data_IF_759728010861
#
_entry.id   IF_759728010861
#
_cell.length_a   1.000
_cell.length_b   1.000
_cell.length_c   1.000
_cell.angle_alpha   90.00
_cell.angle_beta   90.00
_cell.angle_gamma   90.00
#
_symmetry.space_group_name_H-M   'P 1'
#
loop_
_entity.id
_entity.type
_entity.pdbx_description
1 polymer ?
#
# COMPACT_ATOMS: atom_id res chain seq x y z
N UNK A 1 8.38 -6.29 10.62
CA UNK A 1 7.13 -6.98 9.61
C UNK A 1 6.62 -5.43 9.49
N UNK A 2 6.25 -5.42 8.14
CA UNK A 2 5.23 -4.31 7.51
C UNK A 2 4.36 -4.60 6.50
N UNK A 3 3.11 -4.47 7.12
CA UNK A 3 1.80 -4.67 6.17
C UNK A 3 1.59 -3.54 5.29
N UNK A 4 0.87 -3.53 4.06
CA UNK A 4 0.28 -2.21 3.46
C UNK A 4 -0.72 -2.95 2.47
N UNK A 5 -2.11 -1.88 2.28
CA UNK A 5 -2.46 -1.81 0.98
C UNK A 5 -2.43 -0.68 0.32
N UNK A 6 -3.52 -0.59 -0.63
CA UNK A 6 -3.50 0.60 -1.33
C UNK A 6 -3.69 2.43 -0.51
N UNK A 7 -4.10 2.13 0.80
CA UNK A 7 -4.58 3.11 1.38
C UNK A 7 -3.56 3.57 2.73
N UNK A 8 -3.23 2.47 3.52
CA UNK A 8 -3.17 2.14 4.87
C UNK A 8 -1.62 1.36 4.76
N UNK A 9 -0.80 1.60 5.64
CA UNK A 9 0.78 0.89 6.28
C UNK A 9 0.63 0.67 7.88
N UNK A 10 0.89 -0.65 8.02
CA UNK A 10 0.99 -0.70 9.34
C UNK A 10 2.51 -1.60 9.37
N UNK A 11 3.25 -0.89 10.17
CA UNK A 11 4.63 -1.56 10.77
C UNK A 11 4.71 -2.34 12.63
N UNK A 12 4.84 -3.56 12.43
CA UNK A 12 5.16 -4.31 13.88
C UNK A 12 6.20 -4.32 14.09
N UNK A 13 6.71 -4.51 15.54
CA UNK A 13 8.04 -5.31 16.16
C UNK A 13 7.94 -6.60 15.96
N UNK A 14 8.32 -7.47 15.99
CA UNK A 14 8.08 -8.96 16.51
C UNK A 14 8.91 -9.14 17.94
N UNK A 15 8.28 -9.44 18.69
CA UNK A 15 8.92 -9.74 19.72
C UNK A 15 9.17 -11.31 20.02
N UNK A 16 10.00 -12.32 20.65
CA UNK A 16 10.04 -13.56 20.77
C UNK A 16 10.11 -13.67 22.02
N UNK A 17 8.78 -14.16 22.50
CA UNK A 17 8.37 -14.68 23.78
C UNK A 17 8.94 -16.40 24.09
N UNK A 18 9.91 -16.59 24.83
CA UNK A 18 10.09 -18.19 25.14
C UNK A 18 9.11 -19.08 25.23
N UNK A 19 7.83 -18.45 25.95
CA UNK A 19 6.51 -19.10 26.43
C UNK A 19 5.14 -19.58 25.42
N UNK A 20 5.14 -18.42 24.63
CA UNK A 20 3.92 -18.24 23.72
C UNK A 20 4.32 -17.74 22.22
N UNK A 21 5.38 -17.77 22.13
CA UNK A 21 5.93 -17.62 20.59
C UNK A 21 6.03 -16.12 19.92
N UNK A 22 6.06 -15.54 19.17
CA UNK A 22 6.37 -14.72 18.48
C UNK A 22 4.67 -13.75 18.94
N UNK A 23 5.30 -12.23 19.60
CA UNK A 23 4.02 -11.62 19.13
C UNK A 23 4.51 -10.09 18.78
N UNK A 24 3.37 -9.35 18.24
CA UNK A 24 3.19 -8.44 17.48
C UNK A 24 2.99 -7.01 17.92
N UNK A 25 3.57 -6.20 17.87
CA UNK A 25 3.45 -5.05 18.72
C UNK A 25 3.44 -4.22 17.81
N UNK A 26 2.21 -3.26 17.48
CA UNK A 26 1.97 -2.29 16.44
C UNK A 26 2.85 -0.97 16.66
N UNK A 27 3.75 -0.57 15.91
CA UNK A 27 4.90 0.62 16.31
C UNK A 27 4.56 1.72 15.85
N UNK A 28 3.83 1.49 14.64
CA UNK A 28 3.88 2.41 13.69
C UNK A 28 2.56 2.39 12.48
N UNK A 29 1.33 3.19 12.31
CA UNK A 29 0.42 3.29 11.35
C UNK A 29 0.51 4.42 10.60
N UNK A 30 0.22 4.19 9.14
CA UNK A 30 0.34 5.54 8.71
C UNK A 30 -1.04 5.15 7.26
N UNK A 31 -1.90 5.85 6.94
CA UNK A 31 -2.66 6.22 6.28
C UNK A 31 -2.27 7.32 5.28
N UNK A 32 -2.69 6.85 3.93
CA UNK A 32 -2.66 8.16 2.56
C UNK A 32 -4.08 8.13 2.26
N UNK A 33 -4.41 9.62 2.37
CA UNK A 33 -5.78 10.16 2.29
C UNK A 33 -6.07 10.16 0.91
N UNK A 34 -5.45 10.46 -0.26
CA UNK A 34 -5.52 10.15 -1.37
C UNK A 34 -5.83 8.92 -2.16
N UNK A 35 -5.73 8.02 -1.33
CA UNK A 35 -5.88 6.47 -1.58
C UNK A 35 -7.57 6.16 -1.31
N UNK A 36 -8.25 6.88 -0.30
CA UNK A 36 -9.64 7.05 0.35
C UNK A 36 -10.35 7.70 -0.45
N UNK A 37 -10.06 8.80 -1.39
CA UNK A 37 -10.42 9.33 -2.24
C UNK A 37 -11.05 8.46 -3.43
N UNK A 38 -12.52 7.99 -3.86
CA UNK A 38 -13.01 7.42 -4.39
C UNK A 38 -12.50 7.96 -5.92
N UNK A 39 -12.11 7.79 -7.00
CA UNK A 39 -11.89 7.90 -7.99
C UNK A 39 -12.68 8.99 -8.92
N UNK A 40 -13.94 7.39 -8.50
CA UNK A 40 -15.84 7.74 -9.14
C UNK A 40 -15.97 9.55 -8.20
N UNK A 41 -15.37 9.63 -7.10
CA UNK A 41 -16.08 11.30 -6.51
C UNK A 41 -14.93 13.01 -6.83
N UNK A 42 -13.95 12.24 -7.63
CA UNK A 42 -12.65 13.55 -8.05
C UNK A 42 -13.51 13.01 -9.49
N UNK A 43 -13.78 12.74 -10.04
CA UNK A 43 -13.99 12.82 -11.36
C UNK A 43 -15.72 13.31 -11.66
N UNK A 44 -16.36 13.10 -10.71
CA UNK A 44 -18.18 13.03 -10.62
C UNK A 44 -18.38 14.73 -10.06
N UNK A 45 -17.67 15.69 -9.49
CA UNK A 45 -17.51 16.73 -8.64
C UNK A 45 -16.74 17.57 -10.42
N UNK A 46 -16.34 17.11 -11.00
CA UNK A 46 -15.81 17.61 -12.05
C UNK A 46 -16.88 17.71 -13.90
N UNK A 47 -17.44 16.98 -13.65
CA UNK A 47 -18.90 16.51 -14.60
C UNK A 47 -20.13 17.13 -14.44
N UNK A 48 -20.55 17.56 -13.34
CA UNK A 48 -21.63 18.37 -13.00
C UNK A 48 -22.06 19.31 -12.72
N UNK A 49 -21.16 20.27 -13.11
CA UNK A 49 -20.89 22.15 -13.45
C UNK A 49 -20.73 22.32 -14.83
N UNK A 50 -21.05 22.00 -15.89
CA UNK A 50 -21.76 22.38 -17.18
C UNK A 50 -22.53 21.63 -17.76
N UNK A 51 -23.28 23.41 -17.69
CA UNK A 51 -24.39 23.48 -18.31
C UNK A 51 -24.25 22.73 -19.81
N UNK A 52 -25.14 21.94 -19.94
CA UNK A 52 -25.45 21.16 -21.29
C UNK A 52 -25.79 22.48 -22.41
N UNK A 53 -24.73 23.33 -22.93
CA UNK A 53 -25.24 24.09 -24.28
C UNK A 53 -25.70 22.89 -25.30
N UNK A 54 -26.71 22.91 -25.61
CA UNK A 54 -27.22 22.65 -26.72
C UNK A 54 -26.35 22.93 -27.62
N UNK A 55 -25.33 22.14 -28.43
CA UNK A 55 -24.61 22.19 -29.66
C UNK A 55 -23.27 21.81 -29.70
N UNK A 56 -22.72 21.38 -28.70
CA UNK A 56 -21.84 20.32 -28.83
C UNK A 56 -21.62 18.82 -29.58
N UNK A 57 -21.05 18.66 -31.00
CA UNK A 57 -21.24 17.47 -31.56
C UNK A 57 -20.70 16.39 -30.98
N UNK A 58 -20.86 15.56 -31.90
CA UNK A 58 -20.74 14.06 -31.56
C UNK A 58 -19.42 13.55 -30.96
N UNK A 59 -18.68 14.28 -30.65
CA UNK A 59 -16.91 13.77 -30.26
C UNK A 59 -15.80 13.76 -28.90
N UNK A 60 -17.03 13.94 -28.17
CA UNK A 60 -16.47 13.75 -26.19
C UNK A 60 -16.40 12.17 -25.78
N UNK A 61 -16.74 11.36 -26.68
CA UNK A 61 -16.77 9.99 -26.17
C UNK A 61 -15.57 9.62 -25.59
N UNK A 62 -14.45 8.98 -26.41
CA UNK A 62 -13.70 8.60 -26.12
C UNK A 62 -12.51 9.06 -25.19
N UNK A 63 -12.11 10.15 -25.21
CA UNK A 63 -11.24 10.89 -24.58
C UNK A 63 -11.08 11.26 -23.10
N UNK A 64 -12.43 10.97 -22.55
CA UNK A 64 -13.01 11.04 -20.94
C UNK A 64 -12.16 9.59 -20.32
N UNK A 65 -12.41 8.54 -21.32
CA UNK A 65 -12.00 7.48 -21.18
C UNK A 65 -10.50 7.07 -20.15
N UNK A 66 -10.06 7.46 -21.81
CA UNK A 66 -8.25 7.89 -21.80
C UNK A 66 -8.02 8.40 -20.68
N UNK A 67 -8.17 9.74 -20.51
CA UNK A 67 -7.76 10.78 -19.30
C UNK A 67 -8.52 9.80 -17.57
N UNK A 68 -8.95 9.33 -17.92
CA UNK A 68 -9.36 8.71 -16.41
C UNK A 68 -8.66 7.52 -15.84
N UNK A 69 -8.37 7.03 -17.45
CA UNK A 69 -7.16 5.63 -17.10
C UNK A 69 -5.54 6.35 -16.66
N UNK A 70 -5.73 7.75 -17.06
CA UNK A 70 -3.99 8.13 -17.12
C UNK A 70 -4.00 9.09 -15.55
N UNK A 71 -4.98 9.01 -15.17
CA UNK A 71 -5.25 10.01 -13.88
C UNK A 71 -5.25 8.63 -12.54
N UNK A 72 -5.73 7.39 -12.95
CA UNK A 72 -5.75 6.53 -11.89
C UNK A 72 -4.27 5.83 -11.78
N UNK A 73 -3.37 5.99 -13.13
CA UNK A 73 -1.99 5.52 -13.27
C UNK A 73 -1.44 6.29 -12.59
N UNK A 74 -1.46 7.12 -12.77
CA UNK A 74 -0.99 8.67 -12.36
C UNK A 74 -0.82 8.87 -10.46
N UNK A 75 -1.97 8.30 -9.82
CA UNK A 75 -2.51 8.68 -8.53
C UNK A 75 -2.12 6.82 -8.05
N UNK A 76 -2.06 6.05 -8.66
CA UNK A 76 -1.70 4.59 -7.95
C UNK A 76 -0.23 5.02 -8.05
N UNK A 77 0.74 5.38 -8.73
CA UNK A 77 2.11 6.31 -8.99
C UNK A 77 2.85 6.29 -7.90
N UNK A 78 1.52 7.79 -7.33
CA UNK A 78 2.16 8.46 -6.47
C UNK A 78 1.51 7.77 -5.04
N UNK A 79 1.16 6.78 -4.97
CA UNK A 79 0.57 5.97 -3.58
C UNK A 79 1.28 5.23 -3.49
N UNK A 80 2.07 4.43 -4.53
CA UNK A 80 3.21 3.48 -4.46
C UNK A 80 4.55 4.07 -4.22
N UNK A 81 4.80 5.44 -4.68
CA UNK A 81 6.22 5.93 -4.06
C UNK A 81 5.67 6.26 -2.82
N UNK A 82 4.68 6.60 -2.22
CA UNK A 82 4.28 7.04 -0.75
C UNK A 82 4.63 6.59 0.05
N UNK A 83 3.86 4.72 0.03
CA UNK A 83 4.08 3.76 0.71
C UNK A 83 5.74 3.22 0.86
N UNK A 84 6.17 3.52 -0.54
CA UNK A 84 7.89 2.85 -0.34
C UNK A 84 8.73 4.09 0.31
N UNK A 85 8.65 5.19 0.14
CA UNK A 85 9.54 6.01 0.95
C UNK A 85 9.07 5.71 2.42
N UNK A 86 7.93 5.84 2.77
CA UNK A 86 7.82 5.58 4.58
C UNK A 86 7.94 4.05 4.76
N UNK A 87 8.37 3.08 4.11
CA UNK A 87 9.07 2.04 4.51
C UNK A 87 9.76 2.26 4.49
N UNK A 88 10.73 2.91 3.69
CA UNK A 88 11.91 2.97 3.58
C UNK A 88 12.88 3.53 5.10
N UNK A 89 11.97 5.06 5.80
CA UNK A 89 12.20 5.96 6.08
C UNK A 89 12.23 4.78 7.75
N UNK A 90 11.01 3.95 7.77
CA UNK A 90 10.60 3.12 8.64
C UNK A 90 11.51 2.01 9.28
N UNK A 91 11.78 1.30 7.97
CA UNK A 91 13.26 0.21 8.14
C UNK A 91 14.81 1.09 8.70
N UNK A 92 14.77 2.15 8.25
CA UNK A 92 16.27 3.05 7.94
C UNK A 92 16.13 3.41 9.86
N UNK A 93 15.32 3.59 10.43
CA UNK A 93 14.82 4.28 11.68
C UNK A 93 15.01 2.95 12.92
N UNK A 94 14.82 1.62 12.26
CA UNK A 94 14.83 -0.03 13.10
C UNK A 94 16.05 -0.24 12.77
N UNK A 95 16.73 -0.85 13.75
CA UNK A 95 17.88 -1.27 13.57
C UNK A 95 18.05 -3.28 13.66
N UNK A 96 17.45 -3.51 12.82
CA UNK A 96 16.25 -4.59 12.30
C UNK A 96 17.47 -5.20 11.32
N UNK A 97 18.04 -6.80 11.78
CA UNK A 97 18.75 -7.52 9.99
C UNK A 97 18.06 -7.91 9.14
N UNK A 98 16.64 -7.87 9.68
CA UNK A 98 15.67 -8.37 8.33
C UNK A 98 14.38 -7.75 8.49
N UNK A 99 13.23 -8.22 7.81
CA UNK A 99 12.14 -7.44 8.00
C UNK A 99 11.15 -8.47 6.98
N UNK A 100 9.92 -8.66 7.04
CA UNK A 100 8.75 -9.15 6.68
C UNK A 100 7.56 -8.41 5.73
N UNK A 101 7.47 -8.66 4.69
CA UNK A 101 6.85 -7.28 3.89
C UNK A 101 5.65 -8.19 3.55
N UNK A 102 4.14 -7.72 3.38
CA UNK A 102 3.02 -7.65 3.06
C UNK A 102 2.21 -6.83 2.26
N UNK A 103 1.64 -7.21 1.31
CA UNK A 103 0.87 -6.63 0.39
C UNK A 103 -0.08 -7.29 -0.49
N UNK A 104 -1.15 -6.26 -1.01
CA UNK A 104 -1.35 -7.08 -2.42
C UNK A 104 -0.53 -6.90 -3.66
N UNK A 105 -1.10 -8.13 -4.15
CA UNK A 105 -0.54 -8.54 -5.21
C UNK A 105 -0.81 -7.59 -6.81
N UNK A 106 -1.46 -7.02 -6.70
CA UNK A 106 -1.26 -5.92 -7.58
C UNK A 106 -0.40 -4.71 -7.34
N UNK A 107 0.09 -4.15 -5.79
CA UNK A 107 1.12 -3.67 -5.90
C UNK A 107 2.60 -3.75 -5.35
N UNK A 108 2.32 -5.12 -4.93
CA UNK A 108 3.78 -5.57 -3.96
C UNK A 108 5.00 -5.86 -4.87
N UNK A 109 4.89 -5.89 -5.94
CA UNK A 109 6.07 -5.52 -7.00
C UNK A 109 6.64 -4.77 -6.99
N UNK A 110 5.39 -3.31 -7.34
CA UNK A 110 5.77 -2.23 -7.41
C UNK A 110 6.43 -1.44 -6.50
N UNK A 111 5.74 -1.45 -5.55
CA UNK A 111 6.54 -0.85 -4.26
C UNK A 111 7.88 -1.93 -3.66
N UNK A 112 8.02 -2.96 -4.16
CA UNK A 112 9.52 -3.36 -3.81
C UNK A 112 10.52 -2.90 -4.46
N UNK A 113 10.39 -2.49 -6.07
CA UNK A 113 10.95 -1.99 -7.49
C UNK A 113 10.85 -0.25 -7.21
N UNK A 114 10.24 0.25 -6.31
CA UNK A 114 10.85 1.29 -5.42
C UNK A 114 11.68 1.95 -4.23
N UNK A 115 11.86 0.42 -3.67
CA UNK A 115 12.63 0.41 -2.31
C UNK A 115 13.95 0.60 -2.62
N UNK A 116 14.62 1.95 -1.77
CA UNK A 116 15.90 1.74 -1.87
C UNK A 116 16.78 -0.18 -1.82
N UNK A 117 17.74 -0.09 -2.85
CA UNK A 117 18.46 -1.30 -2.35
C UNK A 117 18.81 -1.63 -1.43
N UNK A 118 19.65 -1.08 -0.23
CA UNK A 118 19.64 -0.99 0.63
C UNK A 118 18.58 -1.96 1.37
N UNK A 119 17.81 -1.06 1.55
CA UNK A 119 16.09 -1.91 2.35
C UNK A 119 15.61 -3.00 1.93
N UNK A 120 15.59 -3.21 0.33
CA UNK A 120 15.06 -4.34 -0.33
C UNK A 120 15.76 -5.68 -0.16
N UNK A 121 17.17 -5.65 0.29
CA UNK A 121 17.97 -6.71 0.09
C UNK A 121 17.37 -6.81 1.53
N UNK A 122 17.19 -6.09 2.70
CA UNK A 122 16.71 -6.56 4.17
C UNK A 122 15.40 -7.32 3.80
N UNK A 123 14.90 -7.68 3.19
CA UNK A 123 13.47 -8.19 3.07
C UNK A 123 14.10 -9.81 3.22
N UNK A 124 13.06 -10.57 4.45
CA UNK A 124 13.74 -12.34 4.36
C UNK A 124 12.30 -12.51 4.09
N UNK A 125 10.84 -12.05 3.67
CA UNK A 125 9.79 -12.74 3.34
C UNK A 125 9.03 -11.77 2.57
N UNK A 126 8.57 -12.24 1.53
CA UNK A 126 7.12 -11.49 0.83
C UNK A 126 6.04 -12.17 0.85
N UNK A 127 5.13 -11.95 1.40
CA UNK A 127 4.06 -12.13 1.12
C UNK A 127 2.70 -11.04 0.26
N UNK A 128 2.15 -11.82 -0.81
CA UNK A 128 1.21 -10.99 -1.80
C UNK A 128 -0.22 -11.04 -1.34
N UNK A 129 -0.62 -10.65 0.09
CA UNK A 129 -1.92 -10.94 0.38
C UNK A 129 -2.12 -9.45 1.16
N UNK A 130 -3.38 -8.83 0.99
CA UNK A 130 -3.72 -7.86 2.19
C UNK A 130 -4.06 -8.01 3.26
N UNK A 131 -2.85 -7.85 4.31
CA UNK A 131 -2.85 -8.06 5.59
C UNK A 131 -3.19 -7.19 6.46
N UNK A 132 -3.54 -6.15 6.37
CA UNK A 132 -3.84 -4.77 6.74
C UNK A 132 -5.21 -4.67 7.78
N UNK A 133 -6.08 -5.16 7.45
CA UNK A 133 -7.04 -5.79 8.26
C UNK A 133 -7.45 -6.25 8.99
N UNK A 134 -6.05 -7.49 8.81
CA UNK A 134 -5.82 -8.63 9.98
C UNK A 134 -5.82 -8.26 11.03
N UNK A 135 -5.83 -8.91 11.93
CA UNK A 135 -5.52 -8.63 13.67
C UNK A 135 -4.18 -9.01 13.89
N UNK A 136 -3.48 -8.14 14.66
CA UNK A 136 -2.01 -8.74 14.55
C UNK A 136 -1.97 -10.15 15.30
N UNK A 137 -2.55 -10.59 16.29
CA UNK A 137 -2.96 -12.29 16.72
C UNK A 137 -2.97 -12.81 15.43
N UNK A 138 -3.13 -12.44 14.49
CA UNK A 138 -3.74 -13.72 13.28
C UNK A 138 -2.24 -13.70 12.49
N UNK A 139 -1.56 -12.25 12.28
CA UNK A 139 -1.21 -12.31 11.31
C UNK A 139 0.28 -12.87 11.59
N UNK A 140 1.07 -13.55 12.39
CA UNK A 140 1.67 -14.61 12.58
C UNK A 140 1.35 -15.66 11.41
N UNK A 141 0.45 -16.35 11.73
CA UNK A 141 -0.20 -17.27 10.71
C UNK A 141 0.18 -17.13 9.00
N UNK A 142 0.13 -15.70 8.80
CA UNK A 142 0.45 -15.85 7.42
C UNK A 142 1.89 -15.83 6.80
N UNK A 143 2.59 -15.47 7.70
CA UNK A 143 4.14 -15.44 8.02
C UNK A 143 4.91 -16.96 8.29
N UNK A 144 6.01 -17.16 7.17
CA UNK A 144 6.56 -18.51 7.63
C UNK A 144 7.70 -18.31 8.64
N UNK A 145 8.14 -17.42 8.27
CA UNK A 145 9.06 -16.75 9.39
C UNK A 145 8.66 -16.47 10.78
N UNK A 146 7.57 -16.74 11.09
CA UNK A 146 6.87 -16.04 12.22
C UNK A 146 6.12 -17.34 12.72
N UNK A 147 6.20 -18.56 12.23
CA UNK A 147 5.80 -19.82 12.75
C UNK A 147 6.47 -20.81 13.54
N UNK A 148 5.80 -20.90 14.63
CA UNK A 148 6.93 -21.76 15.58
C UNK A 148 6.94 -22.95 14.98
N UNK A 149 7.95 -23.25 15.10
CA UNK A 149 8.57 -24.83 14.49
C UNK A 149 8.01 -25.86 15.15
#
# INVERSE_FOLDING_TARGET
MIVTDRGSLKAYRVNETPTRGPSLQLVQAFNITDAHGRLIDKVSDSAGRFPVTEGAGPHRGPASIAERTQLATETDRRIQKELADQIAKIVSQNESDGWSFAAPAEIHAAIVDLLPSAVRQRIVEHVKSDLVKVEAARLNTHFRSLRQI
#
